data_IF_705545642287
#
_entry.id   IF_705545642287
#
_cell.length_a   1.000
_cell.length_b   1.000
_cell.length_c   1.000
_cell.angle_alpha   90.00
_cell.angle_beta   90.00
_cell.angle_gamma   90.00
#
_symmetry.space_group_name_H-M   'P 1'
#
loop_
_entity.id
_entity.type
_entity.pdbx_description
1 polymer ?
#
# COMPACT_ATOMS: atom_id res chain seq x y z
N UNK A 1 -6.85 13.13 -15.82
CA UNK A 1 -7.10 13.67 -14.77
C UNK A 1 -5.36 13.63 -13.73
N UNK A 2 -5.00 12.49 -13.62
CA UNK A 2 -4.35 12.04 -13.02
C UNK A 2 -2.72 12.90 -13.43
N UNK A 3 -2.50 13.18 -14.88
CA UNK A 3 -1.26 13.93 -15.37
C UNK A 3 -0.97 15.24 -14.80
N UNK A 4 -1.81 16.03 -14.77
CA UNK A 4 -1.28 17.12 -14.00
C UNK A 4 -0.66 17.48 -12.49
N UNK A 5 -1.10 16.10 -11.67
CA UNK A 5 -0.61 16.13 -10.39
C UNK A 5 1.19 15.92 -10.20
N UNK A 6 1.28 14.80 -11.74
CA UNK A 6 2.21 14.13 -11.42
C UNK A 6 3.39 15.62 -11.79
N UNK A 7 2.89 16.52 -12.72
CA UNK A 7 3.70 17.29 -13.58
C UNK A 7 4.01 18.61 -12.23
N UNK A 8 3.22 18.80 -10.83
CA UNK A 8 3.05 19.88 -10.01
C UNK A 8 3.88 19.73 -9.25
N UNK A 9 3.67 17.68 -8.75
CA UNK A 9 4.77 17.44 -7.74
C UNK A 9 6.10 17.73 -8.00
N UNK A 10 6.68 17.50 -9.46
CA UNK A 10 7.84 17.72 -10.05
C UNK A 10 8.85 18.99 -9.94
N UNK A 11 8.13 20.04 -9.87
CA UNK A 11 7.89 21.14 -9.77
C UNK A 11 8.00 22.12 -8.16
N UNK A 12 7.69 21.35 -6.74
CA UNK A 12 7.19 21.88 -5.97
C UNK A 12 8.26 21.47 -4.94
N UNK A 13 9.48 20.68 -5.02
CA UNK A 13 10.28 19.86 -4.54
C UNK A 13 11.85 20.48 -5.25
N UNK A 14 12.53 20.94 -3.88
CA UNK A 14 13.67 21.13 -3.69
C UNK A 14 14.06 19.99 -3.99
N UNK A 15 14.41 19.25 -4.97
CA UNK A 15 15.30 18.30 -5.03
C UNK A 15 16.05 17.17 -4.09
N UNK A 16 15.14 15.94 -2.80
CA UNK A 16 16.05 15.16 -3.14
C UNK A 16 15.74 14.62 -4.30
N UNK A 17 16.97 14.27 -5.23
CA UNK A 17 17.06 13.66 -6.01
C UNK A 17 18.20 12.46 -5.87
N UNK A 18 16.74 11.24 -5.58
CA UNK A 18 17.05 10.09 -5.85
C UNK A 18 17.07 9.91 -7.01
N UNK A 19 18.59 9.88 -7.57
CA UNK A 19 18.71 9.33 -8.77
C UNK A 19 18.60 7.92 -9.05
N UNK A 20 17.10 7.98 -10.38
CA UNK A 20 16.63 6.43 -10.42
C UNK A 20 17.71 5.64 -11.30
N UNK A 21 18.89 5.55 -10.89
CA UNK A 21 19.92 4.77 -11.34
C UNK A 21 19.74 3.32 -11.69
N UNK A 22 19.65 3.14 -12.40
CA UNK A 22 19.34 1.58 -13.10
C UNK A 22 20.49 0.88 -12.82
N UNK A 23 21.62 1.61 -12.17
CA UNK A 23 23.27 0.99 -12.26
C UNK A 23 22.76 0.46 -10.25
N UNK A 24 21.98 0.91 -9.63
CA UNK A 24 21.66 0.34 -8.19
C UNK A 24 21.34 -1.34 -8.48
N UNK A 25 21.04 -1.87 -9.88
CA UNK A 25 20.69 -2.74 -9.99
C UNK A 25 22.09 -4.11 -10.57
N UNK A 26 23.34 -2.90 -11.01
CA UNK A 26 24.14 -3.98 -11.47
C UNK A 26 24.65 -5.30 -10.32
N UNK A 27 24.51 -5.01 -9.40
CA UNK A 27 24.63 -6.24 -8.14
C UNK A 27 23.50 -7.70 -8.09
N UNK A 28 22.73 -7.15 -9.14
CA UNK A 28 21.77 -8.84 -9.24
C UNK A 28 21.96 -9.11 -11.03
N UNK A 29 22.71 -8.91 -11.34
CA UNK A 29 23.73 -9.03 -12.94
C UNK A 29 24.12 -10.65 -13.00
N UNK A 30 23.51 -11.77 -13.54
CA UNK A 30 23.61 -13.05 -13.29
C UNK A 30 23.10 -13.45 -12.04
N UNK A 31 22.14 -13.07 -11.32
CA UNK A 31 21.78 -13.72 -9.93
C UNK A 31 20.31 -13.68 -10.18
N UNK A 32 19.48 -13.48 -11.09
CA UNK A 32 17.93 -13.65 -11.58
C UNK A 32 18.06 -14.55 -12.69
N UNK A 33 17.39 -15.41 -12.20
CA UNK A 33 16.68 -16.38 -14.05
C UNK A 33 15.54 -15.91 -14.33
N UNK A 34 15.64 -16.48 -16.01
CA UNK A 34 14.31 -16.02 -16.87
C UNK A 34 12.89 -16.59 -16.34
N UNK A 35 13.17 -17.94 -15.68
CA UNK A 35 11.66 -18.08 -14.61
C UNK A 35 11.25 -17.43 -14.09
N UNK A 36 12.19 -17.09 -13.42
CA UNK A 36 11.42 -16.32 -11.90
C UNK A 36 11.27 -14.44 -12.91
N UNK A 37 11.70 -14.04 -13.84
CA UNK A 37 11.26 -12.93 -14.56
C UNK A 37 10.16 -13.12 -15.16
N UNK A 38 9.70 -14.51 -15.26
CA UNK A 38 8.45 -14.59 -16.42
C UNK A 38 7.55 -15.18 -15.27
N UNK A 39 7.84 -15.78 -13.95
CA UNK A 39 6.78 -16.06 -13.09
C UNK A 39 6.15 -14.53 -12.78
N UNK A 40 6.91 -13.63 -11.85
CA UNK A 40 6.69 -12.03 -11.44
C UNK A 40 6.04 -11.50 -12.45
N UNK A 41 6.41 -11.16 -13.87
CA UNK A 41 6.13 -10.48 -15.03
C UNK A 41 4.11 -10.73 -15.01
N UNK A 42 3.81 -12.36 -14.94
CA UNK A 42 2.54 -12.34 -14.75
C UNK A 42 1.64 -11.85 -14.12
N UNK A 43 1.98 -11.19 -12.63
CA UNK A 43 1.54 -10.05 -11.67
C UNK A 43 2.16 -8.92 -11.76
N UNK A 44 3.10 -8.69 -12.34
CA UNK A 44 3.62 -7.31 -12.75
C UNK A 44 3.20 -6.20 -13.54
N UNK A 45 2.57 -7.11 -14.69
CA UNK A 45 1.85 -6.36 -15.88
C UNK A 45 0.40 -7.02 -16.04
N UNK A 46 -0.02 -5.49 -16.41
CA UNK A 46 -1.60 -5.57 -16.16
C UNK A 46 -2.05 -5.49 -17.94
N UNK A 47 -1.49 -4.69 -18.61
CA UNK A 47 -1.81 -4.30 -19.68
C UNK A 47 -0.68 -4.80 -20.96
N UNK A 48 -0.91 -5.14 -22.31
CA UNK A 48 -0.06 -5.65 -23.32
C UNK A 48 1.27 -4.46 -23.53
N UNK A 49 0.22 -3.37 -23.44
CA UNK A 49 1.07 -2.44 -24.20
C UNK A 49 2.39 -1.87 -23.29
N UNK A 50 2.14 -2.06 -22.19
CA UNK A 50 3.30 -2.27 -20.99
C UNK A 50 4.30 -2.95 -21.61
N UNK A 51 4.26 -3.89 -22.30
CA UNK A 51 5.83 -4.32 -22.87
C UNK A 51 6.03 -3.53 -23.92
N UNK A 52 5.90 -2.33 -24.22
CA UNK A 52 6.55 -1.77 -24.81
C UNK A 52 7.77 -1.21 -24.03
N UNK A 53 8.13 -1.45 -22.97
CA UNK A 53 8.56 -0.55 -22.18
C UNK A 53 9.91 -1.98 -21.76
N UNK A 54 10.25 -2.78 -22.50
CA UNK A 54 10.63 -4.20 -21.75
C UNK A 54 11.01 -5.67 -22.89
N UNK A 55 11.70 -6.15 -22.75
CA UNK A 55 12.21 -7.77 -23.58
C UNK A 55 12.77 -8.46 -22.75
N UNK A 56 12.28 -9.34 -22.67
CA UNK A 56 13.19 -10.80 -22.48
C UNK A 56 12.86 -11.96 -23.46
N UNK A 57 14.38 -11.88 -23.54
CA UNK A 57 14.94 -12.99 -23.77
C UNK A 57 15.72 -14.15 -23.35
N UNK A 58 16.67 -14.96 -23.97
CA UNK A 58 17.11 -16.03 -22.99
C UNK A 58 18.42 -15.99 -21.93
N UNK A 59 18.79 -14.92 -22.27
CA UNK A 59 20.15 -14.40 -21.55
C UNK A 59 20.01 -12.84 -20.94
N UNK A 60 19.16 -12.10 -21.51
CA UNK A 60 18.89 -11.09 -20.55
C UNK A 60 17.50 -10.20 -20.64
N UNK A 61 17.16 -8.82 -19.16
CA UNK A 61 15.96 -8.63 -19.46
C UNK A 61 16.42 -6.72 -19.89
N UNK A 62 15.75 -6.42 -20.37
CA UNK A 62 16.32 -5.10 -21.16
C UNK A 62 14.88 -4.10 -21.10
N UNK A 63 15.40 -2.94 -20.72
CA UNK A 63 14.76 -2.07 -20.34
C UNK A 63 14.31 -0.94 -21.28
N UNK A 64 13.51 -0.43 -21.75
CA UNK A 64 13.59 0.87 -22.71
C UNK A 64 12.38 2.15 -22.17
N UNK A 65 13.17 3.04 -22.62
CA UNK A 65 12.45 4.74 -21.88
C UNK A 65 11.44 4.53 -22.91
N UNK A 66 11.00 4.25 -24.31
CA UNK A 66 9.53 4.65 -24.85
C UNK A 66 9.64 3.25 -26.24
N UNK A 67 8.66 3.04 -26.48
CA UNK A 67 8.25 1.89 -28.15
C UNK A 67 9.67 2.79 -29.11
N UNK A 68 9.66 3.40 -29.12
CA UNK A 68 10.43 4.15 -30.25
C UNK A 68 11.70 3.97 -29.68
N UNK A 69 12.38 3.51 -28.11
CA UNK A 69 13.52 3.72 -28.66
C UNK A 69 14.21 1.78 -28.34
N UNK A 70 12.54 0.66 -28.07
CA UNK A 70 12.80 -0.27 -27.95
C UNK A 70 12.87 -0.61 -29.53
N UNK A 71 12.12 -0.30 -30.76
CA UNK A 71 12.41 -0.40 -32.20
C UNK A 71 13.39 -0.07 -32.32
N UNK A 72 14.06 0.98 -32.13
CA UNK A 72 15.73 1.16 -32.25
C UNK A 72 16.92 0.54 -31.50
N UNK A 73 16.30 -0.67 -31.01
CA UNK A 73 16.77 -1.04 -29.87
C UNK A 73 17.95 -0.52 -29.23
N UNK A 74 17.54 0.91 -28.89
CA UNK A 74 17.97 1.69 -27.70
C UNK A 74 17.59 0.88 -26.36
N UNK A 75 18.52 0.72 -25.40
CA UNK A 75 18.32 0.07 -24.49
C UNK A 75 18.55 1.25 -23.31
N UNK A 76 17.63 1.73 -22.15
CA UNK A 76 17.86 2.54 -21.47
C UNK A 76 18.32 1.31 -19.74
N UNK A 77 18.25 -0.19 -19.83
CA UNK A 77 19.09 -1.26 -19.05
C UNK A 77 18.99 -2.35 -19.71
N UNK A 78 20.26 -3.19 -19.56
CA UNK A 78 20.33 -4.41 -19.68
C UNK A 78 20.75 -5.65 -18.03
N UNK A 79 20.03 -5.87 -17.92
CA UNK A 79 20.08 -7.12 -17.09
C UNK A 79 20.44 -8.23 -17.72
N UNK A 80 21.70 -8.89 -17.52
CA UNK A 80 21.90 -10.43 -17.54
C UNK A 80 21.52 -11.25 -16.66
N UNK A 81 20.69 -12.62 -17.40
CA UNK A 81 19.96 -13.37 -16.54
C UNK A 81 21.28 -14.56 -16.47
N UNK A 82 20.94 -15.26 -14.89
CA UNK A 82 21.77 -16.34 -15.01
C UNK A 82 20.36 -17.03 -13.40
N UNK A 83 22.00 -17.64 -12.81
CA UNK A 83 20.42 -18.48 -11.69
C UNK A 83 20.28 -17.83 -11.07
N UNK A 84 18.72 -17.77 -10.36
CA UNK A 84 18.51 -17.27 -8.95
C UNK A 84 18.82 -17.60 -7.76
N UNK A 85 19.13 -16.16 -6.92
CA UNK A 85 19.82 -16.48 -5.78
C UNK A 85 18.58 -17.29 -4.67
N UNK A 86 19.38 -17.85 -3.79
CA UNK A 86 17.82 -18.65 -2.85
C UNK A 86 17.40 -16.56 -2.19
N UNK A 87 15.88 -17.04 -1.93
CA UNK A 87 15.62 -16.16 -0.67
C UNK A 87 16.03 -15.50 0.30
N UNK A 88 16.55 -14.16 0.89
CA UNK A 88 17.07 -14.27 2.64
C UNK A 88 16.36 -14.49 3.17
N UNK A 89 17.32 -15.61 4.27
CA UNK A 89 16.85 -15.88 5.71
C UNK A 89 16.14 -14.86 6.16
N UNK A 90 14.58 -15.18 6.41
CA UNK A 90 14.22 -14.55 7.66
C UNK A 90 14.88 -14.62 8.73
N UNK A 91 14.62 -13.45 10.03
CA UNK A 91 14.75 -13.74 11.51
C UNK A 91 13.60 -14.61 11.91
N UNK A 92 14.35 -15.15 13.30
CA UNK A 92 13.48 -16.06 13.58
C UNK A 92 12.63 -15.68 14.76
N UNK A 93 12.62 -14.72 15.28
CA UNK A 93 12.44 -13.71 16.43
C UNK A 93 11.76 -12.52 16.10
N UNK A 94 10.80 -11.88 17.04
CA UNK A 94 10.30 -10.26 16.61
C UNK A 94 11.51 -9.71 17.43
N UNK A 95 12.16 -9.88 18.23
CA UNK A 95 13.21 -9.30 19.16
C UNK A 95 14.60 -8.52 17.68
N UNK A 96 14.56 -7.35 18.33
CA UNK A 96 15.20 -6.57 16.86
C UNK A 96 15.05 -6.51 15.32
N UNK A 97 13.71 -7.24 15.07
CA UNK A 97 12.57 -6.82 13.94
C UNK A 97 12.54 -5.38 14.12
N UNK A 98 13.29 -4.89 12.23
CA UNK A 98 11.96 -3.58 12.23
C UNK A 98 11.00 -3.97 11.57
N UNK A 99 9.97 -2.58 11.63
CA UNK A 99 8.70 -3.22 11.23
C UNK A 99 7.99 -1.87 11.10
N UNK A 100 7.77 -1.12 9.73
CA UNK A 100 7.18 -0.27 9.39
C UNK A 100 5.54 -0.12 9.56
N UNK A 101 4.45 0.44 10.19
CA UNK A 101 3.40 0.60 10.29
C UNK A 101 3.16 1.95 9.74
N UNK A 102 2.30 1.76 8.28
CA UNK A 102 1.64 2.96 7.44
C UNK A 102 -0.29 2.79 7.63
N UNK A 103 -0.43 3.87 9.12
CA UNK A 103 -1.94 4.22 9.39
C UNK A 103 -2.68 4.43 7.88
N UNK A 104 -3.36 3.92 7.47
CA UNK A 104 -4.13 4.43 5.92
C UNK A 104 -5.09 5.95 5.96
N UNK A 105 -4.82 6.91 5.50
CA UNK A 105 -5.66 7.72 5.38
C UNK A 105 -5.60 9.03 6.33
N UNK A 106 -6.02 9.95 6.54
CA UNK A 106 -6.05 11.00 7.32
C UNK A 106 -7.26 11.04 8.75
N UNK A 107 -7.08 10.97 10.02
CA UNK A 107 -7.80 10.99 10.88
C UNK A 107 -8.71 12.32 11.19
N UNK A 108 -9.11 12.65 12.68
CA UNK A 108 -9.91 14.08 12.43
C UNK A 108 -10.90 14.88 11.03
N UNK A 109 -10.56 15.79 11.82
CA UNK A 109 -11.34 17.00 10.37
C UNK A 109 -10.70 16.65 9.23
N UNK A 110 -9.80 16.29 8.78
CA UNK A 110 -8.70 15.63 7.64
C UNK A 110 -10.16 14.84 6.97
N UNK A 111 -10.51 13.58 7.71
CA UNK A 111 -11.23 12.47 6.85
C UNK A 111 -12.51 13.51 6.23
N UNK A 112 -12.97 14.61 6.68
CA UNK A 112 -14.13 15.32 5.82
C UNK A 112 -13.65 15.78 4.34
N UNK A 113 -11.78 16.51 4.24
CA UNK A 113 -11.31 16.58 3.32
C UNK A 113 -10.93 15.76 2.20
N UNK A 114 -10.59 14.23 2.91
CA UNK A 114 -10.12 13.30 2.05
C UNK A 114 -11.61 12.75 2.24
N UNK A 115 -12.79 13.00 2.48
CA UNK A 115 -13.72 12.25 1.96
C UNK A 115 -13.56 10.51 2.70
N UNK A 116 -13.46 10.28 3.61
CA UNK A 116 -13.36 9.29 4.05
C UNK A 116 -13.80 8.88 5.49
N UNK A 117 -15.19 9.06 5.66
CA UNK A 117 -15.76 9.12 6.70
C UNK A 117 -17.03 8.07 6.71
N UNK A 118 -17.34 7.62 7.76
CA UNK A 118 -19.15 6.79 7.30
C UNK A 118 -19.98 7.60 8.51
N UNK A 119 -21.00 7.91 8.20
CA UNK A 119 -22.08 8.55 8.72
C UNK A 119 -23.44 8.31 8.41
N UNK A 120 -23.73 6.83 8.85
CA UNK A 120 -25.53 6.21 8.61
C UNK A 120 -26.01 6.41 9.47
N UNK A 121 -26.93 6.55 9.33
CA UNK A 121 -28.29 6.65 9.96
C UNK A 121 -29.10 5.28 10.33
N UNK A 122 -28.76 4.73 11.35
CA UNK A 122 -29.51 3.64 11.55
C UNK A 122 -30.68 3.12 12.92
N UNK A 123 -32.01 3.20 13.26
CA UNK A 123 -32.75 2.93 14.09
C UNK A 123 -32.73 4.08 14.96
N UNK A 124 -32.37 5.58 14.45
CA UNK A 124 -32.65 6.71 15.07
C UNK A 124 -31.21 6.88 15.54
N UNK A 125 -29.91 6.20 15.66
CA UNK A 125 -28.90 6.26 15.97
C UNK A 125 -28.13 7.16 14.80
N UNK A 126 -27.26 7.71 15.36
CA UNK A 126 -25.89 8.12 14.09
C UNK A 126 -24.89 7.35 14.01
N UNK A 127 -24.29 6.62 12.98
CA UNK A 127 -23.22 5.49 13.13
C UNK A 127 -21.84 6.20 12.66
N UNK A 128 -21.06 7.20 13.09
CA UNK A 128 -20.43 8.12 12.61
C UNK A 128 -18.76 7.48 13.17
N UNK A 129 -18.30 7.22 11.99
CA UNK A 129 -16.75 7.22 12.33
C UNK A 129 -15.80 7.16 10.64
N UNK A 130 -14.12 7.07 11.28
CA UNK A 130 -13.55 7.64 9.98
C UNK A 130 -12.50 6.74 9.55
N UNK A 131 -12.30 6.40 8.28
CA UNK A 131 -11.27 5.56 8.24
C UNK A 131 -9.74 5.56 8.82
N UNK A 132 -9.40 6.76 9.04
CA UNK A 132 -7.90 7.23 8.97
C UNK A 132 -8.00 7.35 10.83
N UNK A 133 -9.16 7.59 11.21
CA UNK A 133 -9.03 7.37 13.05
C UNK A 133 -9.09 5.23 13.39
N UNK A 134 -9.88 4.82 12.32
CA UNK A 134 -9.45 3.18 12.74
C UNK A 134 -8.08 2.91 12.58
N UNK A 135 -7.50 3.14 11.36
CA UNK A 135 -6.29 2.51 10.92
C UNK A 135 -5.32 3.13 11.78
N UNK A 136 -5.20 4.76 12.24
CA UNK A 136 -4.27 4.83 13.33
C UNK A 136 -4.27 4.35 14.75
N UNK A 137 -5.60 4.08 15.56
CA UNK A 137 -5.61 3.60 16.78
C UNK A 137 -5.21 2.03 16.62
N UNK A 138 -5.63 1.00 15.41
CA UNK A 138 -5.49 0.12 14.98
C UNK A 138 -3.87 0.08 15.22
N UNK A 139 -3.05 0.92 14.64
CA UNK A 139 -1.66 1.02 13.90
C UNK A 139 -0.41 1.00 15.14
N UNK A 140 -1.80 1.70 16.31
CA UNK A 140 -1.23 1.95 17.88
C UNK A 140 -1.05 0.82 18.64
N UNK A 141 -2.19 0.41 18.87
CA UNK A 141 -2.17 -1.00 19.70
C UNK A 141 -0.98 -1.82 18.92
N UNK A 142 -1.22 -2.47 17.29
CA UNK A 142 -0.20 -3.47 16.93
C UNK A 142 1.17 -2.69 16.95
N UNK A 143 1.41 -1.32 17.45
CA UNK A 143 3.31 -1.34 17.89
C UNK A 143 3.17 -1.41 19.51
N UNK A 144 1.96 -1.18 20.11
CA UNK A 144 2.21 -1.96 21.55
C UNK A 144 2.67 -3.62 21.59
N UNK A 145 1.42 -3.93 20.75
CA UNK A 145 2.12 -5.35 20.75
C UNK A 145 3.40 -6.06 20.35
N UNK A 146 3.93 -5.57 19.10
CA UNK A 146 5.18 -5.61 18.65
C UNK A 146 6.36 -4.90 19.84
N UNK A 147 6.59 -3.94 20.08
CA UNK A 147 7.33 -3.43 21.10
C UNK A 147 7.35 -4.48 22.75
N UNK A 148 6.52 -4.80 22.57
CA UNK A 148 6.68 -6.31 24.11
C UNK A 148 7.15 -7.38 23.73
N UNK A 149 7.03 -8.02 22.23
CA UNK A 149 8.29 -8.78 21.45
C UNK A 149 9.74 -8.25 21.47
N UNK A 150 9.78 -6.86 21.66
CA UNK A 150 11.79 -6.48 21.35
C UNK A 150 11.40 -6.16 19.98
N UNK A 151 10.12 -5.95 19.13
CA UNK A 151 10.34 -5.20 18.13
C UNK A 151 10.81 -3.90 17.51
N UNK A 152 11.38 -3.19 16.74
CA UNK A 152 11.79 -1.72 16.60
C UNK A 152 10.85 -1.26 15.31
N UNK A 153 9.63 -0.16 16.53
CA UNK A 153 8.11 -0.46 15.31
C UNK A 153 8.71 0.88 14.86
N UNK A 154 8.34 1.40 13.91
CA UNK A 154 8.40 2.60 12.78
C UNK A 154 6.70 3.21 12.34
N UNK A 155 6.10 4.10 13.01
CA UNK A 155 5.10 4.82 12.20
C UNK A 155 5.07 5.56 11.54
N UNK A 156 4.84 5.87 10.08
CA UNK A 156 4.86 7.06 9.47
C UNK A 156 3.71 8.32 9.72
N UNK A 157 3.22 7.93 10.55
CA UNK A 157 2.46 9.05 11.49
C UNK A 157 1.77 8.92 12.73
N UNK A 158 1.88 10.19 13.52
CA UNK A 158 1.85 9.25 15.58
C UNK A 158 0.99 10.01 15.74
N UNK A 159 0.35 10.97 15.07
CA UNK A 159 -1.37 11.60 15.92
C UNK A 159 -2.28 11.56 14.95
N UNK A 160 -3.60 11.58 15.03
CA UNK A 160 -4.51 11.66 14.50
C UNK A 160 -4.73 12.47 13.07
N UNK A 161 -4.19 13.25 12.81
CA UNK A 161 -4.53 14.60 12.50
C UNK A 161 -3.16 14.93 11.35
N UNK A 162 -2.12 14.19 11.40
CA UNK A 162 -0.92 14.63 10.81
C UNK A 162 -0.60 13.81 9.99
N UNK A 163 -0.07 13.60 8.88
CA UNK A 163 0.50 12.79 7.76
C UNK A 163 1.71 12.81 7.90
N UNK A 164 2.68 12.20 6.96
CA UNK A 164 4.17 12.16 7.26
C UNK A 164 5.23 13.55 6.76
N UNK A 165 4.47 14.19 6.55
CA UNK A 165 5.00 15.87 6.14
C UNK A 165 4.76 16.70 7.00
N UNK A 166 6.06 17.20 7.32
CA UNK A 166 6.32 18.24 8.59
C UNK A 166 5.42 19.44 8.62
N UNK A 167 4.86 19.52 7.62
CA UNK A 167 3.42 21.01 7.52
C UNK A 167 2.60 19.79 7.05
N UNK A 168 1.28 20.83 8.25
CA UNK A 168 -0.04 20.43 7.75
C UNK A 168 -0.49 21.01 6.86
N UNK A 169 -1.77 20.38 6.17
CA UNK A 169 -2.34 20.68 4.78
C UNK A 169 -2.63 22.21 4.72
N UNK A 170 -2.90 23.52 5.59
CA UNK A 170 -2.83 24.44 5.47
C UNK A 170 -1.70 25.34 5.30
N UNK A 171 -0.51 24.91 6.41
CA UNK A 171 0.90 25.59 5.68
C UNK A 171 0.97 25.04 4.78
N UNK A 172 1.27 23.77 4.35
CA UNK A 172 1.17 23.47 2.97
C UNK A 172 0.64 24.25 2.14
N UNK A 173 -0.71 24.72 1.83
CA UNK A 173 -1.29 26.23 0.61
C UNK A 173 -0.86 27.42 0.86
N UNK A 174 -0.17 27.37 2.30
CA UNK A 174 0.82 28.65 2.83
C UNK A 174 1.82 29.32 1.68
N UNK A 175 2.73 27.48 2.00
CA UNK A 175 4.15 27.41 1.18
C UNK A 175 3.75 27.27 -0.36
N UNK A 176 2.43 26.92 -0.88
CA UNK A 176 2.35 26.73 -2.19
C UNK A 176 0.94 27.77 -3.00
N UNK A 177 1.92 28.98 -2.93
CA UNK A 177 0.35 30.38 -3.35
C UNK A 177 0.05 29.68 -4.79
N UNK A 178 0.28 29.30 -5.41
CA UNK A 178 0.13 28.82 -7.18
C UNK A 178 -0.72 27.74 -6.75
N UNK A 179 -1.57 26.88 -5.98
CA UNK A 179 -2.67 26.06 -5.57
C UNK A 179 -3.38 26.83 -5.74
N UNK A 180 -4.04 28.02 -4.84
CA UNK A 180 -5.15 28.61 -4.81
C UNK A 180 -5.66 29.48 -6.26
N UNK A 181 -4.74 29.82 -7.15
CA UNK A 181 -4.76 29.99 -8.42
C UNK A 181 -5.42 28.64 -9.68
N UNK A 182 -5.71 27.62 -8.97
CA UNK A 182 -6.13 26.76 -9.40
C UNK A 182 -7.40 26.38 -9.74
N UNK A 183 -8.29 27.29 -8.52
CA UNK A 183 -10.13 27.31 -8.62
C UNK A 183 -10.63 25.75 -8.28
N UNK A 184 -9.62 25.24 -7.37
CA UNK A 184 -10.08 23.80 -6.99
C UNK A 184 -10.57 24.10 -5.76
N UNK A 185 -11.37 23.54 -5.37
CA UNK A 185 -11.41 23.56 -3.45
C UNK A 185 -11.24 22.98 -3.24
N UNK A 186 -11.28 23.06 -1.54
CA UNK A 186 -10.05 22.75 -0.66
C UNK A 186 -10.03 21.25 -0.69
N UNK A 187 -10.88 20.53 -1.05
CA UNK A 187 -11.12 18.70 -1.01
C UNK A 187 -10.51 18.56 -2.39
N UNK A 188 -10.27 19.02 -3.15
CA UNK A 188 -10.08 19.18 -4.75
C UNK A 188 -8.45 19.01 -4.65
N UNK A 189 -7.77 19.97 -3.36
CA UNK A 189 -6.67 20.38 -3.05
C UNK A 189 -6.07 19.70 -2.53
N UNK A 190 -6.85 18.84 -1.30
CA UNK A 190 -6.50 17.78 -0.52
C UNK A 190 -6.26 16.42 -0.73
N UNK A 191 -7.14 16.15 -1.86
CA UNK A 191 -6.97 14.64 -2.58
C UNK A 191 -6.31 14.39 -3.47
N UNK A 192 -5.92 15.61 -4.24
CA UNK A 192 -5.56 15.71 -5.30
C UNK A 192 -4.20 16.12 -5.66
N UNK A 193 -3.82 16.41 -4.67
CA UNK A 193 -2.27 17.40 -4.14
C UNK A 193 -1.33 17.04 -2.68
N UNK A 194 -2.18 17.38 -1.27
CA UNK A 194 -1.48 17.41 -0.57
C UNK A 194 -1.80 15.52 0.08
N UNK A 195 -2.32 15.08 -0.69
CA UNK A 195 -2.83 13.47 0.07
C UNK A 195 -1.42 12.46 -0.84
N UNK A 196 -1.60 13.29 -2.14
CA UNK A 196 -0.55 12.78 -3.20
C UNK A 196 1.15 12.45 -3.00
N UNK A 197 1.94 13.99 -2.22
CA UNK A 197 2.87 14.39 -2.01
C UNK A 197 3.22 13.56 0.11
N UNK A 198 1.75 13.37 0.53
CA UNK A 198 2.05 12.86 1.65
C UNK A 198 2.58 11.40 1.52
N UNK A 199 1.81 10.64 0.74
CA UNK A 199 1.99 9.12 -0.16
C UNK A 199 3.73 9.31 -0.14
N UNK A 200 4.24 10.05 -0.75
CA UNK A 200 5.39 9.80 -1.33
C UNK A 200 6.42 9.93 -0.10
N UNK A 201 5.86 10.96 0.62
CA UNK A 201 6.88 11.30 1.68
C UNK A 201 6.50 9.93 2.95
N UNK A 202 5.25 9.37 3.11
CA UNK A 202 5.43 7.94 3.88
C UNK A 202 6.44 6.75 2.91
N UNK A 203 6.26 6.60 2.00
CA UNK A 203 7.35 5.65 1.62
C UNK A 203 8.68 6.22 1.81
N UNK A 204 8.74 7.60 1.84
CA UNK A 204 10.64 7.93 1.61
C UNK A 204 10.76 7.95 3.36
N UNK A 205 10.34 7.94 4.41
CA UNK A 205 10.76 7.38 5.51
C UNK A 205 10.25 5.95 5.46
N UNK A 206 9.54 5.04 5.52
CA UNK A 206 9.54 3.36 5.61
C UNK A 206 11.27 3.55 5.01
N UNK A 207 11.40 3.95 3.44
CA UNK A 207 12.48 3.03 3.12
C UNK A 207 13.98 3.65 3.78
N UNK A 208 13.50 4.88 4.11
CA UNK A 208 14.72 5.17 5.26
C UNK A 208 15.30 4.73 6.52
N UNK A 209 14.28 3.71 7.06
CA UNK A 209 14.14 3.04 8.28
C UNK A 209 14.57 1.55 7.74
N UNK A 210 14.12 1.36 6.57
CA UNK A 210 14.72 0.24 6.47
C UNK A 210 13.79 -0.94 6.89
N UNK A 211 12.91 -1.13 6.82
CA UNK A 211 12.16 -2.06 7.45
C UNK A 211 12.16 -3.91 6.96
N UNK A 212 12.47 -4.78 8.22
CA UNK A 212 12.32 -5.78 7.67
C UNK A 212 10.93 -6.67 6.97
N UNK A 213 9.67 -6.03 7.49
CA UNK A 213 8.19 -5.67 6.89
C UNK A 213 7.82 -4.46 7.04
N UNK A 214 6.74 -4.28 6.31
CA UNK A 214 5.60 -2.77 6.22
C UNK A 214 4.26 -3.30 6.16
N UNK A 215 3.35 -2.86 7.32
CA UNK A 215 2.15 -3.28 7.03
C UNK A 215 1.74 -1.67 7.00
N UNK A 216 0.46 -2.06 5.86
CA UNK A 216 -0.24 -0.67 5.65
C UNK A 216 -1.50 -1.12 5.57
N UNK A 217 -2.39 -0.42 7.03
CA UNK A 217 -3.66 -0.39 7.49
C UNK A 217 -4.55 -0.04 6.99
N UNK A 218 -5.86 -0.71 6.36
CA UNK A 218 -7.06 0.21 5.35
C UNK A 218 -8.45 -0.70 5.87
N UNK A 219 -9.02 -0.21 6.02
CA UNK A 219 -10.68 -0.77 6.35
C UNK A 219 -11.44 -0.31 5.13
N UNK A 220 -11.75 -1.87 4.34
CA UNK A 220 -12.64 -1.33 2.82
C UNK A 220 -14.13 -0.79 3.34
N UNK A 221 -14.52 -0.30 1.96
CA UNK A 221 -15.61 0.48 2.14
C UNK A 221 -16.43 -0.01 0.73
N UNK A 222 -17.32 -1.17 1.05
CA UNK A 222 -18.42 -1.73 -0.66
C UNK A 222 -18.71 -0.56 -1.08
N UNK A 223 -18.48 -0.19 -2.57
CA UNK A 223 -18.76 0.75 -2.94
C UNK A 223 -20.10 -0.42 -4.22
N UNK A 224 -21.54 0.11 -3.38
CA UNK A 224 -22.61 -0.08 -4.68
C UNK A 224 -23.18 0.83 -5.39
N UNK A 225 -22.58 1.96 -4.88
CA UNK A 225 -22.30 3.31 -5.58
C UNK A 225 -21.97 4.37 -5.48
N UNK A 226 -22.68 5.81 -5.32
CA UNK A 226 -22.20 7.04 -5.13
C UNK A 226 -21.95 7.68 -4.19
N UNK A 227 -22.61 6.69 -3.10
CA UNK A 227 -22.44 6.91 -1.35
C UNK A 227 -22.35 6.07 -0.16
N UNK A 228 -21.25 5.57 -1.08
CA UNK A 228 -20.52 4.25 0.10
C UNK A 228 -20.26 4.55 1.42
N UNK A 229 -20.30 6.09 1.56
CA UNK A 229 -20.20 5.84 2.95
C UNK A 229 -21.20 6.71 4.06
N UNK A 230 -22.11 6.84 3.32
CA UNK A 230 -23.63 6.61 3.92
C UNK A 230 -24.48 6.01 3.74
N UNK A 231 -24.53 4.55 3.07
CA UNK A 231 -24.83 3.74 2.45
C UNK A 231 -24.08 2.42 3.33
N UNK A 232 -25.21 1.79 3.56
CA UNK A 232 -25.04 0.59 4.24
C UNK A 232 -25.32 -0.65 3.19
N UNK A 233 -24.07 -1.88 3.34
CA UNK A 233 -23.95 -3.09 2.18
C UNK A 233 -24.28 -4.29 3.18
N UNK A 234 -24.67 -5.36 2.16
CA UNK A 234 -24.61 -6.55 3.67
C UNK A 234 -23.47 -7.34 2.85
N UNK A 235 -22.56 -6.16 2.39
CA UNK A 235 -21.24 -7.32 1.89
C UNK A 235 -20.06 -6.93 2.69
N UNK A 236 -19.43 -7.96 3.32
CA UNK A 236 -18.35 -8.20 4.56
C UNK A 236 -17.57 -9.15 3.94
N UNK A 237 -16.37 -8.72 3.74
CA UNK A 237 -15.13 -9.17 2.98
C UNK A 237 -13.89 -8.90 3.23
N UNK A 238 -12.30 -9.48 3.48
CA UNK A 238 -11.38 -9.35 3.77
C UNK A 238 -10.46 -9.66 2.14
N UNK A 239 -9.41 -8.61 2.12
CA UNK A 239 -8.41 -8.88 0.93
C UNK A 239 -7.08 -7.75 1.57
N UNK A 240 -6.18 -8.20 0.49
CA UNK A 240 -4.41 -7.12 0.70
C UNK A 240 -4.29 -7.39 -0.54
N UNK A 241 -3.71 -6.29 -0.96
CA UNK A 241 -2.54 -5.69 -1.89
C UNK A 241 -1.54 -5.74 -1.72
N UNK A 242 -0.69 -6.66 -2.48
CA UNK A 242 1.07 -6.46 -2.89
C UNK A 242 1.43 -5.28 -3.86
N UNK A 243 2.61 -5.28 -4.19
CA UNK A 243 2.73 -4.59 -5.53
C UNK A 243 2.47 -5.46 -6.75
N UNK A 244 2.63 -4.72 -7.98
CA UNK A 244 2.48 -4.91 -9.24
C UNK A 244 1.03 -4.63 -10.18
N UNK A 245 0.59 -5.09 -10.72
CA UNK A 245 -0.37 -4.52 -11.66
C UNK A 245 -0.24 -2.95 -12.25
N UNK A 246 1.06 -3.30 -13.20
CA UNK A 246 1.74 -2.11 -13.87
C UNK A 246 0.78 -1.85 -15.14
N UNK A 247 0.35 -1.06 -15.40
CA UNK A 247 -0.01 -0.26 -16.54
C UNK A 247 0.72 0.39 -17.69
N UNK A 248 0.34 0.55 -19.07
CA UNK A 248 1.56 1.50 -19.80
C UNK A 248 2.13 3.04 -19.44
N UNK A 249 0.38 3.26 -18.64
CA UNK A 249 1.08 4.76 -18.46
C UNK A 249 1.73 5.41 -17.09
N UNK A 250 1.40 4.09 -16.58
CA UNK A 250 2.69 4.17 -15.25
C UNK A 250 4.76 3.88 -15.59
N UNK A 251 4.43 2.93 -16.63
CA UNK A 251 5.71 2.73 -17.54
C UNK A 251 6.42 4.15 -18.36
N UNK A 252 5.71 4.38 -18.53
CA UNK A 252 5.93 6.39 -19.26
C UNK A 252 7.45 6.73 -18.47
N UNK A 253 6.65 6.58 -17.31
CA UNK A 253 7.97 7.39 -16.04
C UNK A 253 9.12 6.46 -15.77
N UNK A 254 10.20 7.19 -15.76
CA UNK A 254 11.47 6.47 -15.58
C UNK A 254 11.66 5.65 -13.78
N UNK A 255 11.19 6.94 -13.55
CA UNK A 255 10.45 6.28 -11.34
C UNK A 255 9.84 4.79 -11.29
N UNK A 256 8.49 4.91 -12.11
CA UNK A 256 7.84 3.44 -12.28
C UNK A 256 8.71 2.05 -13.06
N UNK A 257 9.16 2.74 -14.15
CA UNK A 257 10.13 1.41 -14.73
C UNK A 257 11.42 0.90 -13.28
N UNK A 258 11.93 2.01 -13.25
CA UNK A 258 12.93 1.51 -11.87
C UNK A 258 12.46 0.76 -10.94
N UNK A 259 11.13 1.20 -10.43
CA UNK A 259 10.22 0.28 -8.93
C UNK A 259 10.29 -0.95 -10.19
N UNK A 260 9.66 -1.25 -11.25
CA UNK A 260 9.08 -2.74 -12.03
C UNK A 260 10.37 -3.08 -12.15
N UNK A 261 11.35 -2.71 -12.29
CA UNK A 261 13.09 -3.46 -12.22
C UNK A 261 13.86 -4.12 -11.29
N UNK A 262 13.20 -3.20 -9.51
CA UNK A 262 13.47 -3.57 -8.57
C UNK A 262 12.26 -4.91 -8.20
N UNK A 263 10.82 -4.54 -8.19
CA UNK A 263 10.13 -6.18 -8.08
C UNK A 263 10.63 -7.21 -8.80
N UNK A 264 11.32 -6.81 -10.02
CA UNK A 264 11.54 -8.10 -10.87
C UNK A 264 12.94 -8.73 -10.02
N UNK A 265 13.93 -7.78 -9.76
CA UNK A 265 15.25 -8.48 -9.04
C UNK A 265 15.29 -8.76 -7.91
N UNK A 266 14.51 -7.92 -6.79
CA UNK A 266 14.52 -8.20 -5.50
C UNK A 266 13.81 -9.39 -5.16
N UNK A 267 13.78 -9.81 -4.03
CA UNK A 267 12.76 -10.60 -3.18
C UNK A 267 11.36 -10.02 -3.16
N UNK A 268 10.96 -8.66 -2.53
CA UNK A 268 10.20 -7.72 -2.53
C UNK A 268 8.84 -8.77 -2.37
N UNK A 269 8.47 -8.38 -4.42
CA UNK A 269 7.01 -9.57 -4.49
C UNK A 269 7.19 -10.54 -3.96
N UNK A 270 7.85 -11.53 -4.10
CA UNK A 270 7.88 -13.23 -3.01
C UNK A 270 7.91 -13.13 -2.18
N UNK A 271 8.37 -12.24 -1.14
CA UNK A 271 7.95 -11.89 0.25
C UNK A 271 6.92 -11.45 0.69
N UNK A 272 6.32 -10.43 -0.05
CA UNK A 272 5.26 -9.21 -0.06
C UNK A 272 3.74 -10.66 0.00
N UNK A 273 3.78 -11.02 -1.53
CA UNK A 273 3.04 -12.61 -1.55
C UNK A 273 3.02 -13.65 -0.23
N UNK A 274 4.18 -14.07 0.06
CA UNK A 274 4.41 -14.77 1.11
C UNK A 274 3.73 -14.61 2.49
N UNK A 275 4.17 -12.97 3.17
CA UNK A 275 3.56 -11.66 4.04
C UNK A 275 1.74 -11.90 4.32
N UNK A 276 1.40 -11.72 2.92
CA UNK A 276 0.52 -10.86 2.81
C UNK A 276 -0.79 -12.27 2.54
N UNK A 277 -0.46 -13.55 2.26
CA UNK A 277 -0.86 -14.86 2.30
C UNK A 277 -1.76 -14.99 3.99
N UNK A 278 -0.58 -15.11 4.78
CA UNK A 278 -0.50 -14.94 6.37
C UNK A 278 -1.49 -14.22 6.51
N UNK A 279 -1.88 -12.78 6.83
CA UNK A 279 -2.15 -11.96 6.82
C UNK A 279 -3.42 -11.95 6.59
N UNK A 280 -3.72 -12.61 5.39
CA UNK A 280 -5.26 -12.55 4.60
C UNK A 280 -6.30 -13.94 5.65
N UNK A 281 -5.01 -15.07 5.61
CA UNK A 281 -5.49 -16.12 6.85
C UNK A 281 -5.48 -15.39 7.94
N UNK A 282 -4.96 -14.74 8.76
CA UNK A 282 -5.54 -14.03 10.02
C UNK A 282 -6.79 -13.46 10.39
N UNK A 283 -6.63 -12.56 9.53
CA UNK A 283 -7.89 -11.94 9.00
C UNK A 283 -9.32 -13.14 8.96
N UNK A 284 -9.39 -13.90 8.48
CA UNK A 284 -10.27 -14.84 8.53
C UNK A 284 -10.49 -15.80 9.93
N UNK A 285 -9.44 -16.02 10.19
CA UNK A 285 -9.40 -16.83 11.61
C UNK A 285 -10.08 -16.10 12.43
N UNK A 286 -9.50 -14.65 12.89
CA UNK A 286 -9.52 -13.43 14.14
C UNK A 286 -10.83 -12.62 13.88
N UNK A 287 -11.05 -12.37 12.45
CA UNK A 287 -12.45 -11.45 12.45
C UNK A 287 -14.00 -12.17 12.05
N UNK A 288 -13.05 -13.17 11.81
CA UNK A 288 -14.51 -14.28 11.35
C UNK A 288 -15.24 -13.58 9.88
N UNK A 289 -14.44 -12.46 9.06
CA UNK A 289 -15.00 -12.24 7.73
C UNK A 289 -14.26 -12.92 6.92
N UNK A 290 -15.29 -13.34 5.55
CA UNK A 290 -14.75 -14.04 4.62
C UNK A 290 -13.50 -13.30 3.60
N UNK A 291 -13.06 -14.01 2.61
CA UNK A 291 -12.44 -13.70 1.84
C UNK A 291 -13.49 -13.01 0.53
N UNK A 292 -12.56 -12.04 0.27
CA UNK A 292 -13.45 -11.66 -1.40
C UNK A 292 -13.51 -12.37 -2.37
N UNK A 293 -14.71 -12.42 -2.77
CA UNK A 293 -15.16 -13.26 -4.24
C UNK A 293 -14.99 -11.95 -5.24
N UNK A 294 -15.17 -12.91 -6.67
CA UNK A 294 -15.96 -12.25 -7.77
C UNK A 294 -17.34 -11.66 -7.74
N UNK A 295 -18.16 -12.58 -6.58
CA UNK A 295 -19.64 -12.33 -6.27
C UNK A 295 -20.06 -11.05 -5.42
N UNK A 296 -19.00 -10.26 -5.43
CA UNK A 296 -18.88 -9.29 -4.07
C UNK A 296 -19.35 -8.25 -5.01
N UNK A 297 -18.50 -8.32 -6.32
CA UNK A 297 -18.72 -7.35 -7.44
C UNK A 297 -18.21 -5.57 -6.94
N UNK A 298 -16.52 -6.19 -6.25
CA UNK A 298 -16.00 -5.10 -6.78
C UNK A 298 -15.20 -4.70 -7.78
N UNK A 299 -15.53 -4.21 -8.61
CA UNK A 299 -15.18 -3.67 -10.38
C UNK A 299 -13.98 -3.03 -10.36
N UNK A 300 -13.01 -2.77 -9.34
CA UNK A 300 -11.85 -2.18 -9.23
C UNK A 300 -11.22 -3.36 -9.47
N UNK A 301 -11.11 -4.34 -8.60
CA UNK A 301 -10.62 -5.85 -8.33
C UNK A 301 -10.15 -6.24 -10.21
N UNK A 302 -11.15 -6.36 -11.19
CA UNK A 302 -11.16 -6.58 -12.16
C UNK A 302 -10.60 -5.75 -12.82
N UNK A 303 -10.58 -4.63 -12.67
CA UNK A 303 -9.70 -3.44 -14.04
C UNK A 303 -8.13 -2.85 -13.10
N UNK A 304 -8.25 -3.03 -12.19
CA UNK A 304 -6.85 -2.22 -11.81
C UNK A 304 -5.75 -3.05 -10.68
N UNK A 305 -6.50 -4.57 -11.11
CA UNK A 305 -5.62 -5.55 -10.44
C UNK A 305 -5.74 -6.46 -10.57
N UNK A 306 -4.69 -7.82 -10.58
CA UNK A 306 -4.20 -8.97 -10.92
C UNK A 306 -4.44 -10.03 -9.54
N UNK A 307 -5.39 -10.70 -9.95
CA UNK A 307 -5.24 -11.80 -8.90
C UNK A 307 -4.25 -12.81 -8.81
N UNK A 308 -3.53 -12.91 -8.01
CA UNK A 308 -2.29 -13.34 -7.28
C UNK A 308 -2.87 -15.02 -6.61
N UNK A 309 -3.43 -14.98 -5.78
CA UNK A 309 -3.62 -16.23 -5.00
C UNK A 309 -5.59 -15.72 -4.63
N UNK A 310 -6.20 -16.25 -3.69
CA UNK A 310 -7.46 -16.32 -3.62
C UNK A 310 -7.52 -14.65 -3.05
N UNK A 311 -8.09 -13.79 -3.00
CA UNK A 311 -7.54 -12.72 -1.81
C UNK A 311 -6.65 -11.72 -1.83
N UNK A 312 -5.70 -12.25 -2.50
CA UNK A 312 -4.27 -11.60 -2.59
C UNK A 312 -4.24 -10.91 -4.16
N UNK A 313 -4.44 -9.78 -4.34
CA UNK A 313 -4.29 -8.75 -5.62
C UNK A 313 -2.45 -8.50 -5.56
N UNK A 314 -1.79 -8.23 -6.77
CA UNK A 314 -0.87 -7.45 -7.16
C UNK A 314 -1.70 -6.27 -7.78
N UNK A 315 -1.45 -4.78 -7.02
CA UNK A 315 -2.39 -3.50 -7.47
C UNK A 315 -1.21 -2.32 -7.63
N UNK A 316 -1.61 -1.46 -8.66
CA UNK A 316 -0.32 -1.00 -8.50
C UNK A 316 -0.63 0.52 -7.57
N UNK A 317 -0.85 0.53 -6.41
CA UNK A 317 -0.94 1.94 -5.87
C UNK A 317 0.42 2.59 -5.23
N UNK A 318 0.17 3.68 -4.97
CA UNK A 318 1.31 4.75 -4.40
C UNK A 318 2.13 3.63 -3.70
N UNK A 319 1.75 3.19 -2.37
CA UNK A 319 2.62 3.10 -1.09
C UNK A 319 2.98 1.82 -2.00
N UNK A 320 2.41 0.46 -2.78
CA UNK A 320 2.39 -0.89 -2.94
C UNK A 320 3.93 -0.62 -4.08
N UNK A 321 4.02 0.32 -4.64
CA UNK A 321 5.10 0.36 -5.81
C UNK A 321 6.39 1.19 -4.97
N UNK A 322 6.11 2.25 -3.95
CA UNK A 322 7.60 2.87 -3.53
C UNK A 322 7.80 2.61 -2.44
N UNK A 323 7.22 1.77 -1.50
CA UNK A 323 7.75 1.31 -0.36
C UNK A 323 8.71 -0.21 -0.89
N UNK A 324 10.18 -0.20 -0.82
CA UNK A 324 11.02 -1.36 -0.46
C UNK A 324 10.80 -2.04 0.45
N UNK A 325 11.36 -3.66 -0.03
CA UNK A 325 11.04 -4.39 1.13
C UNK A 325 9.59 -4.94 1.25
N UNK A 326 9.48 -6.49 1.88
CA UNK A 326 8.24 -6.96 1.94
C UNK A 326 7.21 -6.35 2.25
N UNK A 327 5.97 -6.40 1.99
CA UNK A 327 4.89 -5.48 2.35
C UNK A 327 3.66 -5.98 2.36
N UNK A 328 2.41 -5.98 3.23
CA UNK A 328 0.91 -6.30 3.05
C UNK A 328 0.39 -4.51 3.11
N UNK A 329 -0.05 -4.44 2.11
CA UNK A 329 -1.39 -3.61 2.10
C UNK A 329 -2.69 -4.22 2.28
N UNK A 330 -3.48 -4.19 3.49
CA UNK A 330 -4.70 -4.93 4.24
C UNK A 330 -5.75 -4.18 4.35
N UNK A 331 -6.54 -4.70 3.25
CA UNK A 331 -8.19 -3.97 3.92
C UNK A 331 -9.35 -5.36 4.52
N UNK A 332 -9.15 -4.78 5.94
CA UNK A 332 -9.64 -5.64 6.74
C UNK A 332 -11.00 -5.09 6.62
N UNK A 333 -11.90 -6.47 6.58
CA UNK A 333 -13.71 -5.81 6.70
C UNK A 333 -14.13 -4.86 6.04
N UNK A 334 -15.44 -4.92 5.82
CA UNK A 334 -16.16 -3.65 5.03
C UNK A 334 -16.75 -2.85 6.21
N UNK A 335 -15.99 -1.62 6.38
CA UNK A 335 -16.71 -0.87 7.49
C UNK A 335 -17.97 0.05 7.39
N UNK A 336 -18.64 0.02 6.07
CA UNK A 336 -20.25 0.37 5.92
C UNK A 336 -20.74 -0.88 5.79
N UNK A 337 -20.21 -2.31 6.06
CA UNK A 337 -21.50 -3.46 6.21
C UNK A 337 -21.92 -3.04 7.78
N UNK A 338 -23.10 -3.18 8.17
CA UNK A 338 -24.30 -2.39 8.51
C UNK A 338 -23.72 -3.44 10.66
N UNK A 339 -22.87 -4.69 10.33
CA UNK A 339 -22.87 -5.35 11.24
C UNK A 339 -21.61 -4.57 11.95
N UNK A 340 -20.29 -4.32 11.26
CA UNK A 340 -19.16 -3.86 11.25
C UNK A 340 -19.48 -2.26 11.71
N UNK A 341 -20.13 -1.91 11.08
CA UNK A 341 -20.48 -0.14 11.53
C UNK A 341 -21.03 -0.10 13.19
N UNK A 342 -21.73 -1.46 13.12
CA UNK A 342 -22.80 -0.78 14.58
C UNK A 342 -21.61 -1.61 15.68
N UNK A 343 -20.52 -2.31 15.02
CA UNK A 343 -18.56 -2.72 15.78
C UNK A 343 -17.90 -1.50 15.90
N UNK A 344 -17.77 -0.91 15.10
CA UNK A 344 -16.69 0.13 14.61
C UNK A 344 -17.00 1.49 15.39
N UNK A 345 -18.59 1.40 15.65
CA UNK A 345 -19.20 2.76 16.19
C UNK A 345 -18.89 2.76 17.97
N UNK A 346 -18.81 1.63 18.10
CA UNK A 346 -18.64 1.46 19.77
C UNK A 346 -17.57 1.97 20.49
N UNK A 347 -17.83 2.95 21.68
CA UNK A 347 -16.59 3.04 22.28
C UNK A 347 -16.10 2.51 23.44
N UNK A 348 -16.24 0.90 23.23
CA UNK A 348 -16.38 -0.13 24.46
C UNK A 348 -14.71 -0.42 25.08
N UNK A 349 -14.29 0.25 24.24
CA UNK A 349 -12.57 -0.20 25.06
C UNK A 349 -11.48 1.22 25.15
N UNK A 350 -10.43 1.45 25.23
CA UNK A 350 -9.54 2.39 24.96
C UNK A 350 -8.14 1.57 24.19
N UNK A 351 -7.22 3.04 23.30
CA UNK A 351 -6.45 2.31 23.13
C UNK A 351 -5.35 4.07 23.21
N UNK A 352 -4.75 3.85 24.25
CA UNK A 352 -3.59 4.74 24.68
C UNK A 352 -4.38 6.37 24.95
N UNK A 353 -5.33 5.82 25.72
CA UNK A 353 -6.26 6.87 25.90
C UNK A 353 -7.63 7.25 25.01
N UNK A 354 -7.61 7.02 24.35
CA UNK A 354 -8.01 7.15 23.02
C UNK A 354 -9.69 6.21 23.31
N UNK A 355 -11.10 6.44 22.99
CA UNK A 355 -12.15 5.57 23.40
C UNK A 355 -12.06 5.20 21.95
N UNK A 356 -12.48 4.00 21.95
CA UNK A 356 -12.66 2.97 20.74
C UNK A 356 -13.29 1.95 20.76
N UNK A 357 -13.18 1.42 19.69
CA UNK A 357 -14.11 -0.19 19.07
C UNK A 357 -13.10 -1.47 19.28
N UNK A 358 -13.59 -2.01 20.37
CA UNK A 358 -12.77 -3.69 20.99
C UNK A 358 -12.22 -4.24 19.46
N UNK A 359 -13.14 -4.03 18.59
CA UNK A 359 -12.76 -4.63 16.81
C UNK A 359 -11.96 -4.16 16.30
N UNK A 360 -11.16 -2.93 16.66
CA UNK A 360 -10.02 -2.44 16.26
C UNK A 360 -8.57 -3.04 16.93
N UNK A 361 -8.80 -3.86 18.27
CA UNK A 361 -7.69 -4.92 18.84
C UNK A 361 -7.71 -5.81 18.16
N UNK A 362 -8.81 -6.29 18.20
CA UNK A 362 -9.30 -8.00 16.93
C UNK A 362 -8.28 -8.00 15.45
N UNK A 363 -8.46 -6.33 14.71
CA UNK A 363 -7.76 -6.20 13.81
C UNK A 363 -6.06 -6.15 13.93
N UNK A 364 -5.45 -5.29 14.92
CA UNK A 364 -4.45 -5.44 15.58
C UNK A 364 -3.70 -6.95 15.29
N UNK A 365 -4.50 -7.65 16.46
CA UNK A 365 -3.86 -9.24 17.06
C UNK A 365 -4.21 -10.14 15.87
N UNK A 366 -4.71 -9.73 14.61
CA UNK A 366 -4.56 -10.37 13.24
C UNK A 366 -3.16 -10.40 13.14
N UNK A 367 -2.88 -9.01 12.45
CA UNK A 367 -1.65 -8.28 11.72
C UNK A 367 -0.73 -8.89 12.58
N UNK A 368 -0.77 -8.33 13.85
CA UNK A 368 0.54 -8.96 14.98
C UNK A 368 0.54 -10.59 15.19
N UNK A 369 -0.23 -11.59 15.09
CA UNK A 369 -0.21 -13.06 14.59
C UNK A 369 0.37 -13.31 13.47
N UNK A 370 0.06 -12.53 11.95
CA UNK A 370 0.52 -12.98 11.04
C UNK A 370 2.31 -12.60 10.67
N UNK A 371 2.22 -11.35 11.70
CA UNK A 371 3.92 -10.73 11.93
C UNK A 371 4.43 -12.02 12.57
N UNK A 372 4.38 -12.39 13.59
CA UNK A 372 4.80 -13.54 14.26
C UNK A 372 5.42 -14.83 13.33
N UNK A 373 4.11 -15.43 13.07
CA UNK A 373 3.97 -16.24 12.36
C UNK A 373 5.42 -15.95 10.80
N UNK A 374 4.76 -15.30 10.35
CA UNK A 374 5.78 -14.90 9.07
C UNK A 374 7.71 -14.99 9.56
N UNK A 375 8.16 -14.12 10.67
CA UNK A 375 8.88 -14.17 11.20
C UNK A 375 10.18 -15.91 11.54
N UNK A 376 8.57 -16.53 12.41
CA UNK A 376 8.44 -17.67 13.41
C UNK A 376 8.82 -19.11 12.40
N UNK A 377 7.90 -19.01 11.66
CA UNK A 377 7.35 -20.25 11.11
C UNK A 377 7.90 -20.63 9.83
N UNK A 378 8.29 -20.07 9.09
CA UNK A 378 9.08 -20.37 8.21
C UNK A 378 10.45 -21.31 8.05
N UNK A 379 10.55 -22.04 9.21
CA UNK A 379 12.07 -22.37 9.41
C UNK A 379 11.55 -23.88 10.20
N UNK A 380 10.34 -24.89 9.63
CA UNK A 380 10.41 -26.02 10.01
C UNK A 380 9.77 -27.09 8.28
#
# INVERSE_FOLDING_TARGET
>A
MYRIVLHLAALLFPCFMYSFAFQDFDSYQGRVSKGEIENKLKYLIKSKEAQNYFSLTDDAFIIYASLGDKQKSQEEYRLILGSSDALPALKKSLANCKIAIDPGHFGGEYSHLEQRFVEISFQKKLLAFNEGDLTFLTALYLKELLEKEGAEVFLTRTKREEGALSQNFFQFLQTHPDLWLTQKTLTQLFRGVYNGVDLYARAEKINTFKPDVTVIIHYNAHDSQKEKYTSITDKNYNMVFIPGSFGEGELKEKKARYEFLRLLVTSDFTLSKQFSRIVLRKFNEHLQVPTVTPSDGTRYLETASIEVEKGVYARNLALTRLVHGPLCYGESLVQNNLEEALRLSRLDTEIQGYPCSSRLKEVALAYFQAIQEFFVKQNN
#
